data_IF_772002023746
#
_entry.id   IF_772002023746
#
_cell.length_a   1.000
_cell.length_b   1.000
_cell.length_c   1.000
_cell.angle_alpha   90.00
_cell.angle_beta   90.00
_cell.angle_gamma   90.00
#
_symmetry.space_group_name_H-M   'P 1'
#
loop_
_entity.id
_entity.type
_entity.pdbx_description
1 polymer ?
#
# COMPACT_ATOMS: atom_id res chain seq x y z
N UNK A 1 -40.69 -29.31 -13.08
CA UNK A 1 -39.41 -28.17 -13.37
C UNK A 1 -39.93 -27.45 -12.17
N UNK A 2 -39.47 -26.70 -10.98
CA UNK A 2 -39.31 -25.44 -10.05
C UNK A 2 -38.39 -24.66 -11.06
N UNK A 3 -39.19 -23.57 -11.78
CA UNK A 3 -38.18 -22.10 -11.91
C UNK A 3 -37.79 -21.31 -10.88
N UNK A 4 -36.52 -21.16 -10.64
CA UNK A 4 -36.02 -20.80 -9.94
C UNK A 4 -36.00 -19.04 -10.24
N UNK A 5 -36.92 -18.87 -8.56
CA UNK A 5 -37.20 -17.24 -8.57
C UNK A 5 -36.54 -16.20 -8.14
N UNK A 6 -36.10 -15.40 -9.11
CA UNK A 6 -35.30 -14.52 -8.55
C UNK A 6 -35.77 -13.89 -7.12
N UNK A 7 -34.46 -13.47 -6.30
CA UNK A 7 -34.97 -12.89 -4.74
C UNK A 7 -35.33 -11.25 -4.92
N UNK A 8 -36.48 -10.54 -4.47
CA UNK A 8 -35.56 -9.19 -4.31
C UNK A 8 -35.20 -8.90 -3.31
N UNK A 9 -33.91 -7.67 -3.28
CA UNK A 9 -33.36 -6.78 -2.56
C UNK A 9 -33.75 -7.27 -0.77
N UNK A 10 -35.18 -6.47 -0.79
CA UNK A 10 -35.53 -6.52 0.56
C UNK A 10 -36.16 -8.18 1.09
N UNK A 11 -36.17 -8.72 0.33
CA UNK A 11 -36.44 -10.29 1.21
C UNK A 11 -35.08 -11.13 0.97
N UNK A 12 -33.67 -11.09 0.96
CA UNK A 12 -32.32 -10.99 1.32
C UNK A 12 -32.08 -11.24 2.65
N UNK A 13 -31.40 -12.24 3.21
CA UNK A 13 -31.24 -12.31 4.36
C UNK A 13 -30.22 -11.31 4.06
N UNK A 14 -30.03 -10.38 5.73
CA UNK A 14 -28.93 -9.87 5.76
C UNK A 14 -27.96 -10.27 6.30
N UNK A 15 -26.79 -10.34 6.11
CA UNK A 15 -25.32 -10.51 6.91
C UNK A 15 -24.74 -9.48 7.24
N UNK A 16 -24.11 -9.73 8.79
CA UNK A 16 -22.90 -8.96 9.08
C UNK A 16 -21.76 -8.81 8.82
N UNK A 17 -21.10 -9.83 8.39
CA UNK A 17 -20.07 -9.61 7.30
C UNK A 17 -20.29 -10.45 6.43
N UNK A 18 -19.31 -10.28 5.34
CA UNK A 18 -18.79 -10.92 4.39
C UNK A 18 -17.24 -11.51 4.01
N UNK A 19 -16.61 -12.67 3.75
CA UNK A 19 -15.58 -13.26 4.05
C UNK A 19 -14.56 -12.78 2.26
N UNK A 20 -15.75 -12.46 1.57
CA UNK A 20 -14.92 -12.15 0.12
C UNK A 20 -16.53 -11.18 -0.67
N UNK A 21 -16.01 -10.83 -1.50
CA UNK A 21 -16.77 -9.63 -2.21
C UNK A 21 -16.41 -10.29 -3.79
N UNK A 22 -18.09 -10.31 -4.75
CA UNK A 22 -17.54 -11.11 -6.34
C UNK A 22 -17.81 -10.03 -6.86
N UNK A 23 -16.11 -10.47 -7.60
CA UNK A 23 -15.90 -9.30 -9.07
C UNK A 23 -16.26 -10.15 -10.28
N UNK A 24 -16.48 -9.39 -11.67
CA UNK A 24 -16.25 -10.19 -12.74
C UNK A 24 -14.54 -9.85 -13.23
N UNK A 25 -14.30 -10.92 -14.11
CA UNK A 25 -13.05 -11.25 -15.06
C UNK A 25 -13.39 -11.78 -16.15
N UNK A 26 -13.89 -10.68 -17.17
CA UNK A 26 -15.03 -10.75 -18.08
C UNK A 26 -15.89 -11.79 -17.98
N UNK A 27 -16.42 -12.88 -18.65
CA UNK A 27 -17.90 -13.75 -18.46
C UNK A 27 -17.89 -14.34 -16.89
N UNK A 28 -16.45 -14.56 -16.49
CA UNK A 28 -16.58 -15.47 -15.34
C UNK A 28 -16.56 -14.36 -13.77
N UNK A 29 -17.32 -14.93 -13.04
CA UNK A 29 -17.45 -14.49 -11.64
C UNK A 29 -16.24 -14.79 -10.68
N UNK A 30 -15.47 -13.82 -10.03
CA UNK A 30 -14.50 -14.22 -9.62
C UNK A 30 -14.48 -13.92 -7.79
N UNK A 31 -14.04 -14.59 -6.75
CA UNK A 31 -14.13 -14.17 -5.39
C UNK A 31 -13.15 -13.52 -5.39
N UNK A 32 -13.33 -12.27 -4.29
CA UNK A 32 -12.20 -11.54 -3.96
C UNK A 32 -12.13 -11.27 -2.63
N UNK A 33 -11.09 -11.78 -1.51
CA UNK A 33 -10.86 -11.20 -0.02
C UNK A 33 -11.48 -9.99 0.20
N UNK A 34 -12.51 -9.60 1.11
CA UNK A 34 -12.13 -8.54 1.38
C UNK A 34 -11.14 -7.59 2.09
N UNK A 35 -9.58 -8.08 2.44
CA UNK A 35 -8.49 -8.07 2.62
C UNK A 35 -7.51 -7.61 1.29
N UNK A 36 -7.63 -7.69 0.46
CA UNK A 36 -7.46 -8.09 -1.14
C UNK A 36 -7.80 -6.57 -2.17
N UNK A 37 -8.76 -5.96 -1.34
CA UNK A 37 -9.13 -4.93 -2.34
C UNK A 37 -8.66 -3.55 -2.32
N UNK A 38 -8.80 -3.26 -1.12
CA UNK A 38 -7.56 -1.68 -0.75
C UNK A 38 -7.14 -1.87 0.41
N UNK A 39 -5.99 -1.78 0.69
CA UNK A 39 -5.51 -1.93 2.34
C UNK A 39 -5.01 -0.24 2.60
N UNK A 40 -5.87 -0.20 3.58
CA UNK A 40 -5.67 1.57 4.30
C UNK A 40 -5.00 1.19 5.85
N UNK A 41 -3.71 1.65 6.51
CA UNK A 41 -3.30 1.33 7.70
C UNK A 41 -2.75 2.63 7.90
N UNK A 42 -2.63 2.69 9.21
CA UNK A 42 -2.11 3.54 9.87
C UNK A 42 -1.57 2.30 11.64
N UNK A 43 -0.28 2.46 11.45
CA UNK A 43 1.27 1.84 12.07
C UNK A 43 1.67 2.65 12.73
N UNK A 44 1.85 1.84 13.65
CA UNK A 44 3.17 2.68 14.90
C UNK A 44 3.94 1.79 14.43
N UNK A 45 5.09 2.29 14.92
CA UNK A 45 6.57 1.32 14.53
C UNK A 45 7.47 1.49 13.10
N UNK A 46 7.64 2.30 12.34
CA UNK A 46 8.55 2.42 11.11
C UNK A 46 9.64 1.62 11.46
N UNK A 47 9.90 0.52 10.62
CA UNK A 47 11.22 -0.37 10.30
C UNK A 47 12.88 0.33 10.33
N UNK A 48 12.64 1.60 10.32
CA UNK A 48 13.66 2.49 10.05
C UNK A 48 14.68 2.30 8.41
N UNK A 49 13.74 1.28 7.55
CA UNK A 49 14.55 1.60 6.37
C UNK A 49 13.32 1.82 5.58
N UNK A 50 13.46 3.00 4.87
CA UNK A 50 12.17 3.61 3.78
C UNK A 50 12.20 2.88 2.36
N UNK A 51 13.35 1.82 2.25
CA UNK A 51 13.68 0.92 0.62
C UNK A 51 13.48 -0.08 1.02
N UNK A 52 12.87 -0.72 2.48
CA UNK A 52 12.62 -2.20 2.57
C UNK A 52 10.85 -2.35 2.45
N UNK A 53 11.26 -3.37 1.03
CA UNK A 53 9.22 -3.89 0.93
C UNK A 53 8.58 -4.30 2.12
N UNK A 54 9.04 -4.38 3.02
CA UNK A 54 8.32 -5.34 3.91
C UNK A 54 7.62 -4.32 4.81
N UNK A 55 7.84 -2.56 4.36
CA UNK A 55 6.57 -1.68 5.00
C UNK A 55 5.77 -1.66 3.96
N UNK A 56 5.76 -2.27 2.58
CA UNK A 56 4.59 -1.92 1.91
C UNK A 56 4.37 -3.30 0.88
N UNK A 57 3.70 -4.18 2.28
CA UNK A 57 4.06 -6.17 1.33
C UNK A 57 2.94 -5.83 0.54
N UNK A 58 1.70 -4.99 -0.06
CA UNK A 58 0.39 -5.40 -0.31
C UNK A 58 0.28 -4.18 -1.41
N UNK A 59 -0.65 -3.70 -2.55
CA UNK A 59 -0.80 -2.68 -2.67
C UNK A 59 -2.33 -1.98 -1.64
N UNK A 60 -1.89 -0.55 -1.84
CA UNK A 60 -2.61 0.16 -0.68
C UNK A 60 -2.41 1.68 -0.25
N UNK A 61 -2.36 2.69 0.60
CA UNK A 61 -1.74 3.06 1.72
C UNK A 61 -1.81 3.15 2.85
N UNK A 62 -0.11 3.37 3.23
CA UNK A 62 0.11 3.28 4.34
C UNK A 62 0.56 4.41 5.36
N UNK A 63 0.24 4.75 6.52
CA UNK A 63 0.67 6.04 7.01
C UNK A 63 1.18 6.04 8.37
N UNK A 64 2.30 6.17 8.33
CA UNK A 64 3.54 5.78 9.52
C UNK A 64 3.66 6.66 10.46
N UNK A 65 3.45 6.99 11.71
CA UNK A 65 4.38 7.85 12.42
C UNK A 65 5.67 7.71 12.98
N UNK A 66 6.72 8.33 12.49
CA UNK A 66 8.22 7.98 12.78
C UNK A 66 8.60 8.48 13.50
N UNK A 67 9.47 7.85 14.65
CA UNK A 67 10.32 8.30 15.67
C UNK A 67 11.69 7.60 15.20
N UNK A 68 12.78 7.76 15.01
CA UNK A 68 13.99 6.70 15.18
C UNK A 68 15.12 7.57 15.85
N UNK A 69 14.91 8.27 17.04
CA UNK A 69 15.97 8.81 17.81
C UNK A 69 16.93 7.78 18.07
N UNK A 70 16.92 6.75 18.31
CA UNK A 70 18.00 5.57 19.13
C UNK A 70 18.61 4.84 17.64
N UNK A 71 18.12 4.82 16.66
CA UNK A 71 18.30 4.18 15.42
C UNK A 71 18.83 5.11 14.30
N UNK A 72 18.19 5.93 13.73
CA UNK A 72 18.46 6.66 12.56
C UNK A 72 17.44 5.94 11.22
N UNK A 73 17.32 6.27 10.57
CA UNK A 73 16.20 5.73 9.15
C UNK A 73 17.56 5.64 7.84
N UNK A 74 17.45 4.36 7.85
CA UNK A 74 18.29 3.44 6.39
C UNK A 74 17.56 4.04 5.67
N UNK A 75 18.24 4.91 4.41
CA UNK A 75 17.54 5.05 2.96
C UNK A 75 17.24 6.22 3.27
N UNK A 76 16.96 7.22 3.97
CA UNK A 76 15.72 8.19 4.58
C UNK A 76 15.94 9.38 3.72
N UNK A 77 15.22 10.17 3.90
CA UNK A 77 15.79 11.91 3.31
C UNK A 77 16.87 12.22 3.33
N UNK A 78 17.35 12.07 5.24
CA UNK A 78 18.34 12.55 5.68
C UNK A 78 19.58 11.86 5.49
N UNK A 79 19.44 10.49 4.95
CA UNK A 79 20.53 9.71 4.89
C UNK A 79 20.28 8.85 6.13
N UNK A 80 21.29 8.00 6.58
CA UNK A 80 21.82 7.19 7.83
C UNK A 80 21.08 8.35 8.86
N UNK A 81 20.52 9.04 9.37
CA UNK A 81 20.60 9.80 10.45
C UNK A 81 19.04 9.63 11.32
N UNK A 82 18.81 10.38 12.22
CA UNK A 82 17.70 10.58 12.86
C UNK A 82 16.74 11.56 11.56
N UNK A 83 15.24 10.71 11.50
CA UNK A 83 14.22 11.08 11.15
C UNK A 83 13.11 11.47 12.07
N UNK A 84 12.04 12.04 12.44
CA UNK A 84 11.10 12.49 13.34
C UNK A 84 10.23 12.94 12.68
N UNK A 85 8.74 12.26 11.94
CA UNK A 85 7.75 12.76 11.13
C UNK A 85 6.68 11.83 10.37
N UNK A 86 6.14 12.18 9.75
CA UNK A 86 4.70 11.40 9.07
C UNK A 86 5.13 10.60 7.91
N UNK A 87 5.23 9.25 7.70
CA UNK A 87 5.64 9.06 6.02
C UNK A 87 4.11 8.26 5.31
N UNK A 88 3.94 8.35 4.21
CA UNK A 88 2.94 8.07 3.34
C UNK A 88 3.34 7.37 2.48
N UNK A 89 3.17 5.69 2.01
CA UNK A 89 3.61 5.08 1.09
C UNK A 89 2.49 4.74 0.18
N UNK A 90 2.48 4.65 -0.54
CA UNK A 90 1.14 4.41 -2.16
C UNK A 90 2.09 3.66 -2.92
N UNK A 91 2.03 1.96 -2.06
CA UNK A 91 1.72 0.78 -3.07
C UNK A 91 1.14 0.39 -4.39
N UNK A 92 1.47 0.48 -5.38
CA UNK A 92 1.10 -0.64 -6.33
C UNK A 92 1.89 -1.41 -6.59
N UNK A 93 1.40 -2.80 -6.36
CA UNK A 93 2.17 -3.95 -7.05
C UNK A 93 1.11 -5.03 -7.45
N UNK A 94 1.22 -5.18 -8.61
CA UNK A 94 0.71 -6.04 -9.38
C UNK A 94 1.75 -7.14 -9.92
N UNK A 95 1.68 -8.50 -9.88
CA UNK A 95 2.85 -9.15 -9.99
C UNK A 95 2.95 -9.98 -11.86
N UNK A 96 2.56 -8.59 -12.67
CA UNK A 96 3.56 -9.09 -14.16
C UNK A 96 3.05 -7.76 -15.19
N UNK A 97 2.41 -6.90 -14.50
CA UNK A 97 1.64 -5.24 -14.80
C UNK A 97 2.95 -4.20 -14.96
N UNK A 98 2.98 -3.86 -16.22
CA UNK A 98 4.31 -2.63 -16.78
C UNK A 98 3.43 -1.36 -16.06
N UNK A 99 3.68 -1.02 -15.39
CA UNK A 99 3.53 0.39 -14.31
C UNK A 99 2.93 0.06 -13.05
N UNK A 100 2.54 -1.19 -12.88
CA UNK A 100 1.60 -0.93 -11.94
C UNK A 100 2.76 -1.57 -10.39
N UNK A 101 4.07 -1.48 -10.58
CA UNK A 101 5.03 -1.87 -9.53
C UNK A 101 5.76 -0.55 -9.06
N UNK A 102 5.30 0.15 -8.85
CA UNK A 102 5.39 1.48 -8.56
C UNK A 102 5.46 1.64 -6.91
N UNK A 103 5.82 2.53 -6.44
CA UNK A 103 6.10 3.15 -4.87
C UNK A 103 6.72 4.42 -4.83
N UNK A 104 5.16 4.84 -4.52
CA UNK A 104 5.98 6.32 -4.11
C UNK A 104 5.97 6.79 -2.40
N UNK A 105 7.12 7.45 -1.64
CA UNK A 105 7.08 7.52 -0.45
C UNK A 105 7.09 9.37 -0.69
N UNK A 106 6.15 9.25 0.30
CA UNK A 106 6.38 10.86 1.09
C UNK A 106 6.50 10.96 2.27
N UNK A 107 7.66 11.40 2.67
CA UNK A 107 7.90 11.50 4.11
C UNK A 107 7.88 12.85 4.76
N UNK A 108 7.09 13.60 5.39
CA UNK A 108 7.12 14.91 6.43
C UNK A 108 7.98 15.07 6.95
N UNK A 109 9.10 15.77 7.55
CA UNK A 109 9.51 16.24 8.83
C UNK A 109 8.50 16.63 9.62
N UNK A 110 9.17 16.09 10.84
CA UNK A 110 8.38 16.96 12.14
C UNK A 110 8.52 19.08 12.34
N UNK A 111 9.74 19.46 11.42
CA UNK A 111 9.76 20.89 10.71
C UNK A 111 9.31 21.44 9.68
N UNK A 112 8.03 20.17 9.46
CA UNK A 112 7.37 20.37 8.29
C UNK A 112 7.98 20.23 6.53
N UNK A 113 9.53 19.74 6.38
CA UNK A 113 10.09 19.42 5.50
C UNK A 113 9.94 18.47 4.61
N UNK A 114 8.77 18.14 3.68
CA UNK A 114 8.27 17.47 2.89
C UNK A 114 9.42 16.87 2.01
N UNK A 115 9.61 15.00 1.69
CA UNK A 115 10.84 14.34 0.76
C UNK A 115 9.59 13.65 0.13
N UNK A 116 9.51 13.39 -1.29
CA UNK A 116 9.36 12.67 -1.85
C UNK A 116 10.76 11.12 -2.71
N UNK A 117 10.16 9.78 -2.41
CA UNK A 117 10.94 9.01 -3.13
C UNK A 117 10.04 8.43 -4.06
N UNK A 118 10.62 7.75 -5.18
CA UNK A 118 9.53 6.74 -6.52
C UNK A 118 10.93 5.48 -6.70
N UNK A 119 9.94 4.61 -5.97
CA UNK A 119 10.61 3.32 -6.35
C UNK A 119 10.07 2.69 -7.99
N UNK A 120 10.65 2.06 -8.53
CA UNK A 120 9.54 1.20 -9.56
C UNK A 120 10.68 -0.37 -10.23
N UNK A 121 10.14 -0.72 -9.53
CA UNK A 121 9.94 -2.62 -10.00
C UNK A 121 10.21 -2.67 -11.58
N UNK A 122 11.24 -3.37 -12.44
CA UNK A 122 10.96 -3.97 -13.83
C UNK A 122 10.11 -5.41 -13.80
N UNK A 123 9.26 -5.71 -14.98
CA UNK A 123 8.97 -7.03 -15.02
C UNK A 123 10.16 -8.08 -14.70
N UNK A 124 9.99 -8.68 -13.92
CA UNK A 124 10.47 -9.99 -13.59
C UNK A 124 11.82 -9.45 -13.01
N UNK A 125 11.98 -8.39 -12.52
CA UNK A 125 12.99 -8.39 -10.93
C UNK A 125 12.22 -8.57 -9.63
N UNK A 126 12.76 -8.46 -8.64
CA UNK A 126 12.73 -8.76 -7.96
C UNK A 126 12.65 -7.28 -6.99
N UNK A 127 13.86 -6.55 -7.43
CA UNK A 127 14.01 -5.60 -6.84
C UNK A 127 13.32 -3.69 -6.99
N UNK A 128 13.14 -3.04 -6.29
CA UNK A 128 13.16 -1.38 -6.78
C UNK A 128 14.23 -0.93 -7.26
N UNK A 129 14.22 -0.67 -8.42
CA UNK A 129 14.82 0.58 -8.98
C UNK A 129 14.48 1.82 -8.14
N UNK A 130 14.92 2.32 -7.82
CA UNK A 130 15.45 3.69 -6.65
C UNK A 130 15.67 4.42 -7.53
N UNK A 131 14.55 6.23 -7.48
CA UNK A 131 15.00 7.29 -7.36
C UNK A 131 15.99 7.72 -6.30
N UNK A 132 16.01 9.50 -6.49
CA UNK A 132 16.86 9.93 -4.99
C UNK A 132 15.67 10.68 -4.72
N UNK A 133 15.53 11.01 -3.29
CA UNK A 133 15.26 11.67 -2.77
C UNK A 133 14.88 13.26 -3.47
N UNK A 134 13.92 13.72 -3.45
CA UNK A 134 13.41 14.91 -3.95
C UNK A 134 12.91 15.81 -2.72
N UNK A 135 13.07 16.99 -1.91
CA UNK A 135 12.63 17.96 -1.11
C UNK A 135 11.34 18.12 -1.99
N UNK A 136 10.23 18.31 -1.56
CA UNK A 136 9.19 18.42 -2.17
C UNK A 136 8.48 19.71 -0.79
N UNK A 137 7.99 20.99 -1.31
CA UNK A 137 7.92 22.13 -0.37
C UNK A 137 9.14 22.63 0.45
#
# INVERSE_FOLDING_TARGET
MAEKQDIREDQMTSVSSVDYVRGLKGKDSVLIKSSDLVFITTIAGFNGDFKDPANFPKAGLYIYEVNTSSSGTFNGPDGDKTFYGTVEIISRINGGSNGLNIVTIKAYSYDITGFMLIGRKKTGEDTYGWGEWKQIY
#
